data_IF_333874682033
#
_entry.id   IF_333874682033
#
_cell.length_a   1.000
_cell.length_b   1.000
_cell.length_c   1.000
_cell.angle_alpha   90.00
_cell.angle_beta   90.00
_cell.angle_gamma   90.00
#
_symmetry.space_group_name_H-M   'P 1'
#
loop_
_entity.id
_entity.type
_entity.pdbx_description
1 polymer ?
#
# COMPACT_ATOMS: atom_id res chain seq x y z
N UNK A 1 14.31 26.11 -5.61
CA UNK A 1 14.79 25.67 -3.55
C UNK A 1 13.87 24.53 -3.51
N UNK A 2 13.94 23.10 -3.29
CA UNK A 2 13.21 21.79 -2.81
C UNK A 2 13.03 22.22 -1.29
N UNK A 3 11.61 22.58 -0.71
CA UNK A 3 11.26 22.66 0.20
C UNK A 3 11.46 21.27 0.99
N UNK A 4 12.08 21.06 1.54
CA UNK A 4 11.80 19.04 2.54
C UNK A 4 10.25 19.82 2.89
N UNK A 5 9.91 18.65 2.87
CA UNK A 5 8.27 18.66 3.56
C UNK A 5 8.79 18.44 5.07
N UNK A 6 8.24 19.34 5.51
CA UNK A 6 8.29 19.36 7.25
C UNK A 6 7.68 17.87 8.10
N UNK A 7 8.12 17.39 9.19
CA UNK A 7 8.40 16.54 9.86
C UNK A 7 7.07 15.95 10.18
N UNK A 8 5.94 16.59 10.18
CA UNK A 8 4.59 17.02 10.19
C UNK A 8 3.80 16.93 8.69
N UNK A 9 4.65 17.39 7.55
CA UNK A 9 3.87 16.85 6.38
C UNK A 9 4.30 15.56 6.04
N UNK A 10 5.59 14.95 6.85
CA UNK A 10 5.54 13.75 5.72
C UNK A 10 5.13 12.53 6.98
N UNK A 11 4.93 13.03 8.13
CA UNK A 11 3.82 12.05 9.19
C UNK A 11 2.28 12.21 8.88
N UNK A 12 1.70 13.40 8.22
CA UNK A 12 -0.01 13.37 7.98
C UNK A 12 0.40 12.34 6.62
N UNK A 13 1.46 12.35 5.72
CA UNK A 13 1.45 11.94 4.07
C UNK A 13 1.83 10.10 4.40
N UNK A 14 2.55 9.86 5.34
CA UNK A 14 2.43 8.72 5.85
C UNK A 14 1.34 8.09 6.64
N UNK A 15 0.25 8.64 7.47
CA UNK A 15 -0.94 8.19 7.89
C UNK A 15 -1.84 7.75 6.14
N UNK A 16 -2.13 8.96 5.64
CA UNK A 16 -2.44 8.66 4.65
C UNK A 16 -2.30 7.25 3.71
N UNK A 17 -1.12 7.23 3.65
CA UNK A 17 -0.50 5.98 2.70
C UNK A 17 -0.47 4.56 3.68
N UNK A 18 -0.87 4.74 5.16
CA UNK A 18 -1.14 4.00 5.73
C UNK A 18 -2.85 3.28 5.71
N UNK A 19 -2.94 4.06 6.05
CA UNK A 19 -4.81 4.24 5.66
C UNK A 19 -5.49 3.70 4.30
N UNK A 20 -4.65 4.41 3.31
CA UNK A 20 -5.10 3.42 1.82
C UNK A 20 -4.83 1.87 1.44
N UNK A 21 -3.26 1.63 2.15
CA UNK A 21 -2.79 0.21 2.40
C UNK A 21 -3.65 -0.65 2.67
N UNK A 22 -4.35 0.17 4.12
CA UNK A 22 -5.44 -1.05 4.76
C UNK A 22 -6.73 -1.31 4.03
N UNK A 23 -7.10 -0.46 3.40
CA UNK A 23 -8.37 -0.60 2.39
C UNK A 23 -7.89 -1.73 1.23
N UNK A 24 -6.92 -1.17 0.55
CA UNK A 24 -6.56 -1.85 -0.39
C UNK A 24 -6.30 -3.18 -0.05
N UNK A 25 -5.61 -3.91 1.34
CA UNK A 25 -5.11 -4.99 1.96
C UNK A 25 -6.85 -5.93 1.92
N UNK A 26 -7.84 -5.22 2.92
CA UNK A 26 -8.98 -5.64 2.84
C UNK A 26 -9.78 -5.77 1.46
N UNK A 27 -9.50 -5.17 1.06
CA UNK A 27 -10.60 -5.99 -0.21
C UNK A 27 -9.55 -6.55 -1.48
N UNK A 28 -8.49 -6.61 -1.44
CA UNK A 28 -7.86 -8.09 -2.00
C UNK A 28 -7.99 -9.22 -1.01
N UNK A 29 -8.27 -9.39 0.49
CA UNK A 29 -8.44 -10.43 1.06
C UNK A 29 -10.25 -10.33 0.85
N UNK A 30 -10.67 -9.93 0.92
CA UNK A 30 -12.37 -9.95 0.56
C UNK A 30 -12.44 -10.83 -1.04
N UNK A 31 -12.05 -10.62 -1.70
CA UNK A 31 -12.18 -10.68 -3.22
C UNK A 31 -11.18 -12.48 -3.33
N UNK A 32 -10.01 -12.36 -2.93
CA UNK A 32 -8.88 -13.89 -3.01
C UNK A 32 -10.03 -14.79 -1.88
N UNK A 33 -10.52 -14.64 -0.66
CA UNK A 33 -11.00 -15.56 0.03
C UNK A 33 -12.64 -15.93 -0.88
N UNK A 34 -13.07 -15.33 -1.44
CA UNK A 34 -14.01 -15.60 -2.37
C UNK A 34 -15.60 -15.27 -1.96
N UNK A 35 -15.35 -14.27 -0.51
CA UNK A 35 -16.59 -13.86 0.41
C UNK A 35 -17.68 -12.88 -0.48
N UNK A 36 -16.67 -12.69 -1.45
CA UNK A 36 -17.66 -11.30 -2.66
C UNK A 36 -17.32 -11.12 -3.82
N UNK A 37 -18.09 -10.93 -4.65
CA UNK A 37 -17.97 -10.84 -6.55
C UNK A 37 -17.46 -9.89 -6.54
N UNK A 38 -17.88 -8.67 -6.27
CA UNK A 38 -16.93 -7.41 -6.22
C UNK A 38 -16.79 -6.74 -4.87
N UNK A 39 -15.65 -5.53 -4.90
CA UNK A 39 -15.70 -4.74 -4.17
C UNK A 39 -15.41 -3.56 -3.90
N UNK A 40 -16.16 -2.73 -3.38
CA UNK A 40 -16.28 -1.60 -3.85
C UNK A 40 -15.24 -0.38 -2.64
N UNK A 41 -14.23 0.01 -3.22
CA UNK A 41 -13.29 0.94 -2.76
C UNK A 41 -13.38 2.61 -3.14
N UNK A 42 -13.92 3.37 -2.20
CA UNK A 42 -14.48 4.81 -2.20
C UNK A 42 -15.69 5.04 -3.45
N UNK A 43 -14.66 5.08 -4.87
CA UNK A 43 -15.92 5.39 -5.65
C UNK A 43 -15.42 4.33 -7.18
N UNK A 44 -14.31 2.98 -6.85
CA UNK A 44 -14.24 2.41 -7.81
C UNK A 44 -14.78 0.77 -7.35
N UNK A 45 -15.28 0.28 -7.94
CA UNK A 45 -15.65 -1.18 -7.79
C UNK A 45 -14.75 -2.49 -8.44
N UNK A 46 -14.63 -2.92 -7.95
CA UNK A 46 -12.79 -4.36 -7.91
C UNK A 46 -13.50 -4.95 -7.93
N UNK A 47 -13.05 -6.27 -9.30
CA UNK A 47 -13.15 -7.58 -9.45
C UNK A 47 -12.02 -8.13 -9.33
N UNK A 48 -12.41 -9.50 -9.15
CA UNK A 48 -11.24 -10.59 -8.86
C UNK A 48 -10.36 -10.62 -10.00
N UNK A 49 -10.67 -9.90 -11.39
CA UNK A 49 -9.49 -9.93 -12.74
C UNK A 49 -8.67 -8.65 -12.52
N UNK A 50 -9.45 -7.90 -11.02
CA UNK A 50 -8.67 -6.61 -11.15
C UNK A 50 -7.92 -6.71 -9.90
N UNK A 51 -7.29 -8.31 -9.60
CA UNK A 51 -6.27 -8.68 -8.31
C UNK A 51 -5.15 -8.20 -9.11
N UNK A 52 -4.37 -8.62 -9.77
CA UNK A 52 -2.76 -8.40 -10.53
C UNK A 52 -2.65 -6.90 -10.33
N UNK A 53 -3.71 -5.91 -10.36
CA UNK A 53 -3.29 -4.43 -10.33
C UNK A 53 -3.32 -4.16 -8.85
N UNK A 54 -4.31 -4.67 -8.18
CA UNK A 54 -4.46 -4.21 -6.67
C UNK A 54 -3.43 -4.70 -6.32
N UNK A 55 -2.78 -5.80 -6.23
CA UNK A 55 -1.68 -6.31 -5.87
C UNK A 55 -0.33 -5.33 -6.27
N UNK A 56 -0.09 -4.44 -7.59
CA UNK A 56 0.45 -3.33 -8.22
C UNK A 56 0.48 -2.23 -7.06
N UNK A 57 -0.45 -1.88 -6.81
CA UNK A 57 -1.22 -0.82 -6.08
C UNK A 57 -0.64 -0.89 -4.35
N UNK A 58 -0.77 -2.46 -4.02
CA UNK A 58 -0.50 -2.57 -2.17
C UNK A 58 0.95 -2.12 -2.49
N UNK A 59 2.13 -2.45 -3.59
CA UNK A 59 3.06 -2.76 -3.33
C UNK A 59 4.00 -1.34 -3.49
N UNK A 60 3.23 -0.83 -4.33
CA UNK A 60 3.65 0.89 -4.55
C UNK A 60 3.24 1.68 -2.87
N UNK A 61 1.81 1.27 -2.41
CA UNK A 61 2.14 1.66 -1.38
C UNK A 61 2.86 1.51 -0.09
N UNK A 62 2.98 -0.36 -0.10
CA UNK A 62 3.96 -0.70 0.74
C UNK A 62 5.37 0.37 0.72
N UNK A 63 6.00 0.98 -0.44
CA UNK A 63 7.32 1.14 -0.72
C UNK A 63 7.15 2.84 -0.20
N UNK A 64 6.03 3.19 -0.68
CA UNK A 64 5.96 4.60 -0.28
C UNK A 64 5.66 4.72 1.54
N UNK A 65 5.20 3.70 2.41
CA UNK A 65 4.99 4.15 3.61
C UNK A 65 6.70 3.51 4.11
N UNK A 66 7.15 2.65 3.36
CA UNK A 66 8.54 2.79 3.82
C UNK A 66 9.74 3.50 3.56
N UNK A 67 9.42 4.04 2.59
CA UNK A 67 10.33 5.74 2.24
C UNK A 67 9.75 6.82 2.84
N UNK A 68 8.54 6.45 2.84
CA UNK A 68 8.30 7.89 3.91
C UNK A 68 8.52 7.69 5.24
N UNK A 69 8.73 6.41 6.24
CA UNK A 69 8.72 5.83 7.52
C UNK A 69 10.17 5.91 7.61
N UNK A 70 11.67 5.61 6.77
CA UNK A 70 12.95 6.01 6.50
C UNK A 70 13.05 7.13 6.66
N UNK A 71 12.66 8.04 6.02
CA UNK A 71 12.73 9.67 5.85
C UNK A 71 12.74 10.26 7.26
N UNK A 72 11.32 9.63 7.81
CA UNK A 72 10.90 10.30 9.69
C UNK A 72 11.88 9.89 10.58
N UNK A 73 12.14 8.30 10.55
CA UNK A 73 13.51 7.56 11.00
C UNK A 73 14.82 8.53 10.78
N UNK A 74 15.02 9.15 9.75
CA UNK A 74 16.60 9.38 9.37
C UNK A 74 17.45 8.38 8.89
N UNK A 75 16.59 7.38 8.65
CA UNK A 75 17.24 6.01 8.18
C UNK A 75 17.31 6.35 6.64
N UNK A 76 18.69 5.55 5.92
CA UNK A 76 18.03 5.65 4.44
C UNK A 76 17.34 4.59 4.30
N UNK A 77 16.32 4.36 3.26
CA UNK A 77 15.06 3.12 2.98
C UNK A 77 16.28 1.53 3.07
N UNK A 78 16.04 0.68 3.75
CA UNK A 78 16.74 -0.47 3.08
C UNK A 78 15.33 -1.72 2.22
N UNK A 79 16.04 -1.62 0.93
CA UNK A 79 15.80 -2.13 0.09
C UNK A 79 14.75 -3.44 0.66
N UNK A 80 13.68 -3.41 -0.05
CA UNK A 80 12.79 -4.80 0.34
C UNK A 80 12.64 -5.84 -1.08
N UNK A 81 13.12 -6.50 0.39
CA UNK A 81 12.66 -8.24 -0.91
C UNK A 81 11.94 -8.45 -0.59
N UNK A 82 10.98 -8.72 -1.70
CA UNK A 82 9.55 -9.69 -1.97
C UNK A 82 9.79 -11.09 -1.62
N UNK A 83 9.52 -11.65 -0.44
CA UNK A 83 9.69 -13.11 -0.26
C UNK A 83 8.35 -13.44 -1.00
N UNK A 84 8.91 -14.27 -2.31
CA UNK A 84 7.93 -15.00 -2.90
C UNK A 84 7.75 -16.11 -2.45
N UNK A 85 5.97 -16.33 -2.05
CA UNK A 85 5.86 -18.01 -1.06
C UNK A 85 5.97 -18.53 -2.37
N UNK A 86 7.11 -20.21 -2.14
CA UNK A 86 6.91 -21.09 -3.15
C UNK A 86 5.77 -21.80 -2.68
N UNK A 87 5.01 -22.09 -3.13
CA UNK A 87 3.77 -23.58 -2.95
C UNK A 87 4.61 -24.92 -3.63
N UNK A 88 4.54 -26.00 -2.51
CA UNK A 88 4.73 -26.77 -2.87
C UNK A 88 3.23 -27.55 -3.44
#
# INVERSE_FOLDING_TARGET
>A
MRLMASRDEIRARLEYWQTALQKLRAAYIALVDGGVQSYTIDNRSLTRFDLPSLLKEIREAERKVDELTALLKGRKPRKAFGVVPRNW
#
